data_IF_249468432193
#
_entry.id   IF_249468432193
#
_cell.length_a   1.000
_cell.length_b   1.000
_cell.length_c   1.000
_cell.angle_alpha   90.00
_cell.angle_beta   90.00
_cell.angle_gamma   90.00
#
_symmetry.space_group_name_H-M   'P 1'
#
loop_
_entity.id
_entity.type
_entity.pdbx_description
1 polymer ?
#
# COMPACT_ATOMS: atom_id res chain seq x y z
N UNK A 1 -14.67 -4.86 -4.26
CA UNK A 1 -13.83 -3.44 -4.19
C UNK A 1 -12.66 -3.28 -3.78
N UNK A 2 -12.17 -4.34 -3.32
CA UNK A 2 -10.92 -4.37 -2.35
C UNK A 2 -9.49 -4.86 -3.57
N UNK A 3 -9.74 -5.41 -4.49
CA UNK A 3 -8.98 -5.47 -5.68
C UNK A 3 -9.56 -3.81 -6.44
N UNK A 4 -10.09 -3.67 -6.73
CA UNK A 4 -10.29 -2.15 -7.25
C UNK A 4 -9.25 -1.29 -6.82
N UNK A 5 -9.44 -0.96 -5.09
CA UNK A 5 -8.75 -0.29 -4.37
C UNK A 5 -7.27 -0.47 -4.86
N UNK A 6 -6.98 -1.88 -4.86
CA UNK A 6 -5.48 -1.78 -5.16
C UNK A 6 -4.76 -1.73 -6.14
N UNK A 7 -5.96 -1.54 -7.09
CA UNK A 7 -5.73 -1.33 -8.69
C UNK A 7 -5.41 0.02 -8.68
N UNK A 8 -6.61 0.81 -8.16
CA UNK A 8 -6.05 2.44 -8.01
C UNK A 8 -5.06 2.81 -7.52
N UNK A 9 -4.86 2.02 -6.33
CA UNK A 9 -2.98 2.38 -5.89
C UNK A 9 -1.84 2.11 -6.61
N UNK A 10 -2.08 0.99 -7.40
CA UNK A 10 -1.20 0.20 -8.17
C UNK A 10 -0.93 1.80 -9.68
N UNK A 11 -2.28 2.34 -9.40
CA UNK A 11 -1.99 3.46 -10.93
C UNK A 11 -1.69 4.67 -10.07
N UNK A 12 -2.28 4.90 -8.93
CA UNK A 12 -1.62 5.68 -8.37
C UNK A 12 0.19 5.49 -8.77
N UNK A 13 0.49 4.50 -8.12
CA UNK A 13 1.71 4.41 -8.08
C UNK A 13 2.95 4.61 -9.23
N UNK A 14 1.87 3.56 -10.28
CA UNK A 14 2.40 3.94 -11.95
C UNK A 14 2.72 5.54 -12.13
N UNK A 15 1.40 6.30 -11.84
CA UNK A 15 1.35 7.88 -12.09
C UNK A 15 2.53 9.11 -11.49
N UNK A 16 2.72 8.07 -10.39
CA UNK A 16 3.91 8.88 -9.82
C UNK A 16 5.32 8.31 -10.43
N UNK A 17 5.73 6.92 -10.66
CA UNK A 17 6.69 7.28 -11.27
C UNK A 17 7.10 7.85 -13.06
N UNK A 18 5.89 7.73 -13.40
CA UNK A 18 6.39 9.26 -14.77
C UNK A 18 6.32 10.05 -14.24
N UNK A 19 6.25 11.03 -13.49
CA UNK A 19 6.57 12.51 -13.03
C UNK A 19 8.05 12.37 -12.69
N UNK A 20 8.60 11.09 -12.05
CA UNK A 20 9.96 10.85 -11.41
C UNK A 20 10.97 9.87 -12.09
N UNK A 21 10.97 10.20 -13.06
CA UNK A 21 12.06 9.22 -14.26
C UNK A 21 12.53 8.21 -13.49
N UNK A 22 10.75 7.17 -13.84
CA UNK A 22 10.30 5.74 -13.53
C UNK A 22 10.89 5.41 -12.27
N UNK A 23 10.94 5.98 -11.32
CA UNK A 23 11.71 5.85 -10.22
C UNK A 23 10.13 5.52 -9.15
N UNK A 24 9.90 4.57 -8.10
CA UNK A 24 8.88 4.51 -7.02
C UNK A 24 9.61 5.44 -5.85
N UNK A 25 8.12 5.58 -5.03
CA UNK A 25 8.13 6.44 -3.94
C UNK A 25 9.43 6.29 -2.91
N UNK A 26 9.88 5.12 -3.02
CA UNK A 26 11.12 4.38 -2.30
C UNK A 26 12.39 4.07 -2.97
N UNK A 27 12.35 4.38 -3.90
CA UNK A 27 13.66 4.62 -5.51
C UNK A 27 14.51 5.90 -5.56
N UNK A 28 13.94 7.23 -4.76
CA UNK A 28 13.80 8.59 -5.10
C UNK A 28 15.26 8.61 -4.79
N UNK A 29 15.87 9.73 -5.96
CA UNK A 29 17.55 10.24 -5.47
C UNK A 29 16.88 11.47 -4.40
N UNK A 30 18.16 11.61 -3.99
CA UNK A 30 17.81 12.60 -2.75
C UNK A 30 17.21 14.38 -3.31
N UNK A 31 17.16 15.08 -4.99
CA UNK A 31 16.36 15.66 -4.87
C UNK A 31 15.00 15.85 -5.15
N UNK A 32 14.69 14.51 -5.76
CA UNK A 32 12.76 14.01 -5.65
C UNK A 32 13.08 13.74 -4.50
N UNK A 33 13.39 13.18 -3.15
CA UNK A 33 13.09 13.13 -1.95
C UNK A 33 12.72 14.20 -0.89
N UNK A 34 13.39 15.72 -1.52
CA UNK A 34 13.66 16.97 -0.88
C UNK A 34 11.84 17.24 -1.52
N UNK A 35 11.73 17.38 -2.86
CA UNK A 35 11.11 17.92 -3.77
C UNK A 35 9.57 17.51 -2.98
N UNK A 36 9.23 15.72 -2.62
CA UNK A 36 7.95 15.04 -1.95
C UNK A 36 7.73 14.84 -0.43
N UNK A 37 8.80 15.12 0.38
CA UNK A 37 9.21 14.32 1.84
C UNK A 37 10.09 15.64 2.58
N UNK A 38 9.52 16.70 1.60
CA UNK A 38 10.83 17.92 2.19
C UNK A 38 12.30 17.16 3.54
N UNK A 39 12.66 17.41 4.45
CA UNK A 39 13.55 17.28 5.38
C UNK A 39 12.58 15.81 6.16
N UNK A 40 11.80 15.46 6.20
CA UNK A 40 11.25 14.40 6.94
C UNK A 40 10.62 13.11 6.02
N UNK A 41 11.99 12.67 5.05
CA UNK A 41 11.84 11.44 4.33
C UNK A 41 11.83 10.41 4.97
N UNK A 42 10.93 9.98 5.46
CA UNK A 42 10.92 8.21 5.51
C UNK A 42 9.69 7.48 4.41
N UNK A 43 10.36 6.00 4.15
CA UNK A 43 9.85 5.33 3.22
C UNK A 43 8.62 4.27 3.99
N UNK A 44 7.96 5.16 4.82
CA UNK A 44 6.41 4.38 5.22
C UNK A 44 5.02 4.78 4.49
N UNK A 45 4.04 3.83 4.77
CA UNK A 45 2.82 4.08 4.74
C UNK A 45 2.24 5.59 4.73
N UNK A 46 2.61 5.87 6.01
CA UNK A 46 1.65 7.31 6.23
C UNK A 46 2.39 8.77 5.11
N UNK A 47 3.81 8.87 5.22
CA UNK A 47 4.46 10.06 4.16
C UNK A 47 4.11 9.69 3.29
N UNK A 48 4.23 8.11 2.55
CA UNK A 48 4.33 8.05 0.72
C UNK A 48 2.62 8.50 0.54
N UNK A 49 1.92 8.27 1.25
CA UNK A 49 0.35 8.37 0.72
C UNK A 49 -0.13 10.03 1.15
N UNK A 50 0.50 10.71 2.15
CA UNK A 50 0.37 11.91 2.22
C UNK A 50 1.28 12.89 1.34
N UNK A 51 1.88 12.72 0.23
CA UNK A 51 2.73 13.25 -0.36
C UNK A 51 1.37 13.83 -1.88
N UNK A 52 1.59 15.12 -1.56
CA UNK A 52 0.66 15.82 -2.86
C UNK A 52 0.63 14.89 -3.69
N UNK A 53 1.78 14.20 -4.54
CA UNK A 53 1.84 13.43 -5.93
C UNK A 53 0.14 11.87 -5.59
N UNK A 54 0.79 11.84 -4.40
CA UNK A 54 -0.19 10.67 -4.27
C UNK A 54 -1.64 10.98 -4.27
N UNK A 55 -1.78 12.07 -3.16
CA UNK A 55 -2.68 12.58 -3.09
C UNK A 55 -3.79 12.96 -4.44
N UNK A 56 -3.02 13.23 -4.96
CA UNK A 56 -3.67 13.74 -6.14
C UNK A 56 -4.06 13.05 -7.42
N UNK A 57 -3.22 11.49 -7.27
CA UNK A 57 -3.33 10.44 -8.15
C UNK A 57 -4.53 9.79 -7.61
N UNK A 58 -4.56 9.28 -6.36
CA UNK A 58 -5.70 8.53 -5.25
C UNK A 58 -7.24 9.32 -5.61
N UNK A 59 -7.06 10.90 -5.38
CA UNK A 59 -8.01 11.94 -4.89
C UNK A 59 -8.80 11.47 -3.80
N UNK A 60 -9.28 10.54 -3.02
CA UNK A 60 -9.65 10.65 -1.79
C UNK A 60 -9.16 9.25 -0.99
N UNK A 61 -9.25 9.49 0.09
CA UNK A 61 -8.38 8.82 1.81
C UNK A 61 -9.23 7.66 1.51
N UNK A 62 -10.94 7.19 0.95
CA UNK A 62 -11.44 6.05 1.23
C UNK A 62 -11.02 4.94 0.08
N UNK A 63 -10.06 4.81 -0.75
CA UNK A 63 -9.48 3.62 -1.45
C UNK A 63 -8.46 3.15 -0.29
N UNK A 64 -7.90 3.82 0.50
CA UNK A 64 -7.08 3.51 1.36
C UNK A 64 -7.42 2.53 2.38
N UNK A 65 -8.95 2.31 2.08
CA UNK A 65 -9.57 1.31 3.40
C UNK A 65 -10.41 0.43 2.79
N UNK A 66 -9.87 -1.12 3.05
CA UNK A 66 -10.75 -2.30 2.52
C UNK A 66 -12.29 -2.65 3.15
N UNK A 67 -13.16 -3.18 2.44
CA UNK A 67 -14.16 -3.35 3.12
C UNK A 67 -14.10 -4.52 3.90
N UNK A 68 -12.97 -5.19 3.73
CA UNK A 68 -12.87 -6.17 4.18
C UNK A 68 -12.26 -6.13 5.82
N UNK A 69 -11.72 -4.62 5.97
CA UNK A 69 -11.24 -3.92 7.32
C UNK A 69 -11.95 -3.39 8.11
N UNK A 70 -13.07 -3.94 8.39
CA UNK A 70 -13.92 -3.27 9.37
C UNK A 70 -13.04 -2.88 10.75
N UNK A 71 -12.05 -2.82 11.18
CA UNK A 71 -11.43 -2.56 12.42
C UNK A 71 -10.60 -1.22 12.05
N UNK A 72 -10.44 -0.72 10.79
CA UNK A 72 -10.05 0.44 10.09
C UNK A 72 -11.08 1.29 9.70
N UNK A 73 -12.41 1.30 9.95
CA UNK A 73 -13.44 2.31 9.00
C UNK A 73 -13.23 3.61 9.85
N UNK A 74 -13.51 3.45 10.99
CA UNK A 74 -12.97 4.35 12.31
C UNK A 74 -12.42 5.50 11.58
N UNK A 75 -10.89 5.08 11.51
CA UNK A 75 -9.72 5.68 11.42
C UNK A 75 -10.10 6.32 9.85
N UNK A 76 -10.21 5.31 8.91
CA UNK A 76 -10.40 5.84 7.21
C UNK A 76 -11.50 6.81 7.99
N UNK A 77 -12.50 7.28 8.19
CA UNK A 77 -13.69 8.32 8.48
C UNK A 77 -12.65 9.72 8.81
N UNK A 78 -11.79 9.26 9.78
CA UNK A 78 -11.36 10.18 10.54
C UNK A 78 -10.17 10.91 9.06
N UNK A 79 -9.33 10.22 8.42
CA UNK A 79 -8.40 10.50 7.60
C UNK A 79 -9.13 11.06 6.27
N UNK A 80 -10.43 10.56 6.23
CA UNK A 80 -10.80 11.43 5.10
C UNK A 80 -11.75 12.47 5.13
N UNK A 81 -11.90 12.77 6.63
CA UNK A 81 -12.36 14.43 6.38
C UNK A 81 -10.91 15.42 6.92
N UNK A 82 -9.92 14.49 7.08
CA UNK A 82 -8.57 15.37 7.34
C UNK A 82 -7.57 15.18 6.02
N UNK A 83 -7.86 14.72 4.84
CA UNK A 83 -6.98 15.08 3.48
C UNK A 83 -6.46 15.74 3.11
N UNK A 84 -7.51 16.94 2.68
CA UNK A 84 -6.46 17.80 1.78
C UNK A 84 -5.54 18.37 2.83
N UNK A 85 -5.39 18.29 4.32
CA UNK A 85 -4.43 18.87 5.27
C UNK A 85 -3.69 18.25 5.32
N UNK A 86 -3.57 16.74 4.96
CA UNK A 86 -2.29 15.67 4.90
C UNK A 86 -0.97 16.20 3.89
N UNK A 87 0.07 16.29 4.50
CA UNK A 87 1.44 16.71 3.91
C UNK A 87 2.61 16.33 4.23
N UNK A 88 3.11 15.46 3.42
CA UNK A 88 4.42 14.70 3.76
C UNK A 88 5.74 15.93 4.43
N UNK A 89 5.67 16.92 3.62
CA UNK A 89 6.59 17.73 3.90
C UNK A 89 6.29 19.00 5.19
N UNK A 90 5.32 19.04 5.60
CA UNK A 90 5.33 19.27 7.03
C UNK A 90 4.47 18.81 7.83
N UNK A 91 4.85 17.45 8.10
CA UNK A 91 5.07 16.04 8.95
C UNK A 91 3.33 15.62 9.77
N UNK A 92 2.50 16.16 8.70
CA UNK A 92 1.17 15.85 8.81
C UNK A 92 0.76 14.62 7.99
N UNK A 93 0.59 13.44 8.66
CA UNK A 93 0.71 12.31 7.89
C UNK A 93 -0.61 11.62 8.03
N UNK A 94 -1.57 10.78 7.69
CA UNK A 94 -2.25 9.54 7.16
C UNK A 94 -1.49 8.37 7.94
N UNK A 95 -2.23 8.21 9.26
CA UNK A 95 -2.19 7.41 10.37
C UNK A 95 -2.15 5.67 9.39
N UNK A 96 -1.38 4.70 10.19
CA UNK A 96 -1.25 3.60 9.47
C UNK A 96 -2.03 2.99 9.65
N UNK A 97 -3.04 3.19 11.03
CA UNK A 97 -4.29 2.58 11.10
C UNK A 97 -5.57 2.71 10.33
N UNK A 98 -5.25 3.60 9.72
CA UNK A 98 -6.50 4.38 8.45
C UNK A 98 -6.00 3.48 7.20
N UNK A 99 -5.30 2.87 6.85
CA UNK A 99 -4.80 2.02 5.58
C UNK A 99 -4.63 0.59 5.82
N UNK A 100 -5.17 -0.01 5.00
CA UNK A 100 -5.87 -1.72 4.79
C UNK A 100 -4.62 -1.94 4.08
N UNK A 101 -3.80 -0.95 3.93
CA UNK A 101 -2.95 -1.87 1.72
C UNK A 101 -1.22 -1.89 2.38
N UNK A 102 -0.49 -2.16 2.33
CA UNK A 102 1.13 -2.16 2.63
C UNK A 102 1.49 -1.89 1.00
N UNK A 103 2.98 -1.24 1.27
CA UNK A 103 3.77 -1.32 0.26
C UNK A 103 4.71 -2.31 -0.20
N UNK A 104 5.62 -2.56 -0.77
CA UNK A 104 6.72 -3.79 -1.44
C UNK A 104 7.44 -2.85 -1.61
N UNK A 105 8.82 -2.69 -0.90
CA UNK A 105 9.86 -2.01 -1.55
C UNK A 105 10.37 -2.59 -2.14
N UNK A 106 10.90 -4.07 -2.60
CA UNK A 106 11.11 -4.63 -3.87
C UNK A 106 10.94 -4.56 -5.55
N UNK A 107 9.47 -3.81 -5.16
CA UNK A 107 9.05 -3.15 -6.77
C UNK A 107 9.27 -2.74 -7.61
N UNK A 108 9.70 -3.11 -9.01
CA UNK A 108 9.77 -2.17 -10.05
C UNK A 108 9.19 -2.33 -11.05
N UNK A 109 9.01 -1.29 -11.55
CA UNK A 109 8.35 -0.86 -12.64
C UNK A 109 9.02 -1.41 -13.84
N UNK A 110 10.05 -1.76 -13.89
CA UNK A 110 11.26 -2.09 -14.71
C UNK A 110 10.72 -3.80 -15.26
N UNK A 111 10.40 -4.36 -13.78
CA UNK A 111 10.13 -5.58 -13.47
C UNK A 111 8.27 -5.67 -13.85
N UNK A 112 7.57 -6.29 -14.39
CA UNK A 112 5.91 -5.87 -14.47
C UNK A 112 5.51 -6.73 -13.67
N UNK A 113 5.82 -7.97 -13.23
CA UNK A 113 5.72 -9.48 -12.44
C UNK A 113 6.31 -8.95 -10.77
N UNK A 114 6.57 -7.97 -10.88
CA UNK A 114 6.57 -7.43 -8.86
C UNK A 114 5.54 -6.98 -8.80
N UNK A 115 5.46 -7.47 -7.04
CA UNK A 115 4.30 -7.05 -6.53
C UNK A 115 4.18 -5.18 -5.79
N UNK A 116 3.39 -4.68 -6.09
CA UNK A 116 3.84 -3.48 -5.84
C UNK A 116 2.92 -2.85 -4.25
N UNK A 117 2.09 -3.78 -4.33
CA UNK A 117 1.25 -3.41 -2.80
C UNK A 117 0.07 -4.97 -2.56
N UNK A 118 -0.33 -4.89 -1.45
CA UNK A 118 -1.29 -5.82 -0.59
C UNK A 118 -2.08 -5.57 0.26
N UNK A 119 -3.01 -6.24 0.11
CA UNK A 119 -3.70 -6.25 1.69
C UNK A 119 -3.04 -6.23 2.80
N UNK A 120 -3.05 -5.40 4.15
CA UNK A 120 -2.39 -5.74 4.86
C UNK A 120 -2.20 -6.93 5.72
N UNK A 121 -3.07 -7.97 5.48
CA UNK A 121 -3.13 -9.62 6.63
C UNK A 121 -1.96 -10.25 5.89
N UNK A 122 -0.68 -9.75 5.61
CA UNK A 122 0.78 -10.24 5.06
C UNK A 122 1.29 -10.43 6.61
N UNK A 123 1.48 -12.09 6.83
CA UNK A 123 2.31 -12.19 8.52
C UNK A 123 3.62 -11.79 8.64
N UNK A 124 4.12 -11.81 7.38
CA UNK A 124 5.72 -11.53 7.67
C UNK A 124 6.10 -10.21 6.67
N UNK A 125 7.15 -9.30 7.18
CA UNK A 125 7.48 -8.67 6.39
C UNK A 125 8.29 -8.87 4.86
N UNK A 126 8.63 -10.40 4.22
CA UNK A 126 9.24 -10.90 3.42
C UNK A 126 8.38 -11.47 3.01
N UNK A 127 8.36 -11.95 1.51
CA UNK A 127 7.46 -12.43 0.51
C UNK A 127 7.71 -13.61 0.69
N UNK A 128 8.87 -14.04 0.71
CA UNK A 128 9.46 -15.41 0.04
C UNK A 128 9.05 -16.42 1.92
N UNK A 129 8.51 -15.87 2.45
CA UNK A 129 8.19 -16.59 4.08
C UNK A 129 7.14 -16.23 4.56
N UNK A 130 6.36 -15.20 3.37
CA UNK A 130 4.74 -14.57 4.13
C UNK A 130 4.12 -15.32 3.49
N UNK A 131 2.67 -15.80 4.24
CA UNK A 131 1.56 -15.84 4.12
C UNK A 131 0.61 -14.93 4.69
N UNK A 132 -0.98 -15.04 3.86
CA UNK A 132 -1.59 -14.68 4.29
C UNK A 132 -2.66 -14.86 5.45
N UNK A 133 -2.68 -13.82 6.59
CA UNK A 133 -3.37 -14.46 7.89
C UNK A 133 -5.10 -14.14 7.70
N UNK A 134 -5.57 -15.13 7.76
CA UNK A 134 -6.81 -15.04 7.84
C UNK A 134 -7.71 -14.70 9.09
N UNK A 135 -8.98 -14.43 9.46
CA UNK A 135 -9.36 -13.89 10.85
C UNK A 135 -9.81 -15.00 12.26
N UNK A 136 -9.95 -16.39 10.98
CA UNK A 136 -10.02 -17.51 11.46
C UNK A 136 -8.97 -18.35 11.95
N UNK A 137 -7.72 -17.65 11.91
CA UNK A 137 -6.61 -18.11 12.15
C UNK A 137 -6.22 -17.17 13.20
N UNK A 138 -5.46 -17.72 14.53
CA UNK A 138 -5.01 -16.80 15.49
C UNK A 138 -3.65 -16.32 15.48
N UNK A 139 -3.22 -15.40 14.38
CA UNK A 139 -2.28 -15.07 13.90
C UNK A 139 -1.73 -13.81 14.99
N UNK A 140 -0.45 -13.08 14.65
CA UNK A 140 -0.65 -11.46 15.75
C UNK A 140 -1.80 -11.05 14.97
N UNK A 141 -2.51 -10.00 16.16
CA UNK A 141 -3.77 -9.96 16.08
C UNK A 141 -3.92 -8.74 14.77
N UNK A 142 -2.73 -7.61 14.66
CA UNK A 142 -2.66 -6.40 13.82
C UNK A 142 -2.59 -7.20 12.37
N UNK A 143 -2.42 -8.16 11.74
CA UNK A 143 -2.04 -8.72 10.89
C UNK A 143 -3.32 -9.43 10.17
N UNK A 144 -4.52 -9.82 10.93
CA UNK A 144 -5.47 -10.41 10.31
C UNK A 144 -6.50 -9.18 10.07
N UNK A 145 -7.38 -9.40 8.90
CA UNK A 145 -8.25 -8.57 8.39
C UNK A 145 -9.77 -9.65 8.36
N UNK A 146 -10.63 -8.77 8.96
CA UNK A 146 -12.26 -9.49 9.61
C UNK A 146 -12.98 -10.36 8.44
N UNK A 147 -12.75 -9.76 7.36
CA UNK A 147 -13.40 -10.19 6.25
C UNK A 147 -12.40 -11.30 4.88
N UNK A 148 -11.36 -11.51 5.79
CA UNK A 148 -10.70 -12.37 4.90
C UNK A 148 -10.18 -13.56 6.02
N UNK A 149 -10.52 -14.92 4.83
CA UNK A 149 -10.22 -16.30 5.81
C UNK A 149 -8.64 -16.57 5.48
N UNK A 150 -8.35 -17.73 5.97
CA UNK A 150 -6.90 -18.23 5.92
C UNK A 150 -6.71 -18.56 3.96
N UNK A 151 -5.27 -18.29 4.24
CA UNK A 151 -4.46 -18.10 2.54
C UNK A 151 -5.11 -17.22 1.68
N UNK A 152 -5.89 -16.30 2.03
CA UNK A 152 -6.88 -15.49 1.20
C UNK A 152 -6.06 -13.82 1.36
N UNK A 153 -5.75 -13.38 -0.11
CA UNK A 153 -5.01 -12.00 0.34
C UNK A 153 -5.23 -11.46 -1.19
N UNK A 154 -5.08 -10.01 -1.19
CA UNK A 154 -5.04 -9.54 -2.58
C UNK A 154 -3.87 -8.46 -2.70
N UNK A 155 -3.22 -8.39 -4.03
CA UNK A 155 -2.18 -7.87 -4.79
C UNK A 155 -2.50 -7.28 -5.43
N UNK A 156 -1.31 -5.92 -6.02
CA UNK A 156 -1.28 -5.37 -7.64
C UNK A 156 -0.14 -5.77 -7.92
N UNK A 157 0.65 -5.42 -9.09
CA UNK A 157 1.58 -6.13 -9.69
C UNK A 157 1.68 -4.57 -10.26
N UNK A 158 3.68 -4.76 -10.79
CA UNK A 158 4.17 -3.54 -11.43
C UNK A 158 3.07 -3.19 -12.66
N UNK A 159 2.70 -3.67 -13.45
CA UNK A 159 1.80 -3.32 -14.60
C UNK A 159 0.74 -3.10 -14.20
N UNK A 160 0.08 -3.09 -13.43
CA UNK A 160 -1.47 -2.57 -12.81
C UNK A 160 -2.46 -3.85 -12.96
N UNK A 161 -2.16 -4.66 -12.91
CA UNK A 161 -2.89 -5.72 -12.45
C UNK A 161 -3.68 -6.03 -10.95
N UNK A 162 -4.40 -6.11 -10.32
CA UNK A 162 -4.81 -6.45 -9.21
C UNK A 162 -5.49 -7.58 -9.12
N UNK A 163 -5.39 -8.25 -8.32
CA UNK A 163 -6.01 -9.99 -8.54
C UNK A 163 -6.14 -10.36 -6.74
N UNK A 164 -7.10 -11.53 -6.54
CA UNK A 164 -7.16 -12.14 -5.85
C UNK A 164 -5.89 -13.02 -5.40
N UNK A 165 -5.25 -13.60 -4.68
CA UNK A 165 -4.03 -14.27 -3.83
C UNK A 165 -4.09 -15.37 -3.41
N UNK A 166 -3.50 -16.31 -2.98
CA UNK A 166 -3.55 -17.25 -2.15
C UNK A 166 -2.04 -17.50 -1.39
N UNK A 167 -1.20 -18.11 -0.77
CA UNK A 167 -0.09 -18.42 -0.14
C UNK A 167 0.71 -18.87 -1.41
N UNK A 168 -0.17 -19.59 -2.27
CA UNK A 168 0.95 -20.11 -3.42
C UNK A 168 1.37 -19.34 -4.13
N UNK A 169 0.94 -18.25 -4.40
CA UNK A 169 1.40 -16.83 -5.02
C UNK A 169 3.00 -15.97 -4.47
N UNK A 170 3.16 -16.60 -3.39
CA UNK A 170 3.64 -15.80 -2.27
C UNK A 170 5.47 -17.35 -2.22
N UNK A 171 6.45 -16.78 -1.70
CA UNK A 171 7.37 -17.61 -1.67
C UNK A 171 8.55 -17.55 -3.31
N UNK A 172 9.56 -18.30 -3.03
CA UNK A 172 10.71 -18.27 -4.14
C UNK A 172 10.07 -18.66 -5.63
N UNK A 173 8.64 -19.25 -5.75
CA UNK A 173 7.90 -19.47 -6.66
C UNK A 173 6.91 -18.82 -7.02
N UNK A 174 6.95 -17.60 -6.23
CA UNK A 174 5.84 -16.58 -6.63
C UNK A 174 5.79 -15.39 -7.19
N UNK A 175 5.09 -14.34 -7.03
CA UNK A 175 5.03 -13.21 -8.35
C UNK A 175 6.02 -12.19 -7.54
N UNK A 176 7.35 -12.51 -7.14
CA UNK A 176 8.28 -11.55 -6.07
C UNK A 176 8.50 -10.75 -7.33
#
# INVERSE_FOLDING_TARGET
KCVNNLSSIGKALVGFTHDNGGRLPWQLISSQKRDHFGANYVEDLGPVFSTAAMKSELQTAEILWSPCDAEREAANENAAKGWSGYNAKTGNLISNTAISYVLIKGADIGRPSTILSTTRNLTFCNLATGKWAGADENPIPDHAMSGLNKSQGQLVLADGSAMQSTDADLGSFGKI
#
